data_IF_198664713482
#
_entry.id   IF_198664713482
#
_cell.length_a   1.000
_cell.length_b   1.000
_cell.length_c   1.000
_cell.angle_alpha   90.00
_cell.angle_beta   90.00
_cell.angle_gamma   90.00
#
_symmetry.space_group_name_H-M   'P 1'
#
loop_
_entity.id
_entity.type
_entity.pdbx_description
1 polymer ?
#
# COMPACT_ATOMS: atom_id res chain seq x y z
N UNK A 1 10.55 -9.87 3.96
CA UNK A 1 9.13 -10.70 4.22
C UNK A 1 8.21 -10.31 3.32
N UNK A 2 6.87 -10.91 3.30
CA UNK A 2 5.91 -10.77 2.05
C UNK A 2 5.02 -10.95 3.32
N UNK A 3 4.04 -9.93 3.05
CA UNK A 3 2.44 -9.79 4.11
C UNK A 3 1.46 -9.21 3.14
N UNK A 4 0.63 -10.70 2.84
CA UNK A 4 -0.73 -10.60 2.02
C UNK A 4 0.13 -9.92 0.38
N UNK A 5 0.97 -10.98 -0.16
CA UNK A 5 1.65 -10.67 -1.49
C UNK A 5 2.03 -9.16 -1.90
N UNK A 6 2.17 -8.45 -0.82
CA UNK A 6 2.74 -7.22 -1.05
C UNK A 6 4.10 -7.25 -0.55
N UNK A 7 4.90 -7.20 -1.46
CA UNK A 7 6.61 -7.13 -1.27
C UNK A 7 7.12 -5.32 -0.82
N UNK A 8 7.92 -4.91 0.23
CA UNK A 8 8.58 -3.93 0.45
C UNK A 8 9.43 -3.75 -0.67
N UNK A 9 9.66 -2.61 -1.55
CA UNK A 9 10.29 -2.18 -2.74
C UNK A 9 11.47 -1.11 -2.07
N UNK A 10 11.15 0.07 -1.86
CA UNK A 10 11.68 1.14 -0.92
C UNK A 10 11.19 1.73 0.05
N UNK A 11 11.75 1.88 0.72
CA UNK A 11 11.22 2.82 2.41
C UNK A 11 9.68 2.76 1.98
N UNK A 12 8.83 2.39 2.99
CA UNK A 12 7.75 2.30 2.77
C UNK A 12 7.03 2.35 1.41
N UNK A 13 7.00 1.97 0.55
CA UNK A 13 6.47 1.79 -0.84
C UNK A 13 6.79 0.05 -1.21
N UNK A 14 5.22 -0.16 -1.42
CA UNK A 14 4.98 -1.82 -1.72
C UNK A 14 4.06 -1.97 -2.92
N UNK A 15 5.13 -3.16 -3.37
CA UNK A 15 4.19 -3.88 -5.00
C UNK A 15 3.48 -5.21 -4.61
N UNK A 16 2.28 -4.94 -5.26
CA UNK A 16 1.74 -6.15 -5.24
C UNK A 16 1.68 -6.78 -6.93
N UNK A 17 2.64 -7.58 -7.21
CA UNK A 17 2.68 -7.80 -9.03
C UNK A 17 1.19 -8.83 -9.48
N UNK A 18 0.81 -9.34 -8.48
CA UNK A 18 -0.30 -10.12 -8.39
C UNK A 18 -2.30 -9.38 -8.35
N UNK A 19 -1.69 -8.28 -7.71
CA UNK A 19 -2.69 -7.41 -7.31
C UNK A 19 -2.45 -6.29 -8.64
N UNK A 20 -1.62 -6.07 -8.90
CA UNK A 20 -1.18 -4.81 -10.28
C UNK A 20 -1.63 -3.54 -9.28
N UNK A 21 -0.78 -3.78 -8.16
CA UNK A 21 -1.01 -2.24 -7.15
C UNK A 21 0.52 -2.00 -6.90
N UNK A 22 0.38 -0.56 -6.69
CA UNK A 22 2.23 0.08 -6.14
C UNK A 22 1.33 0.86 -4.66
N UNK A 23 1.72 0.57 -3.71
CA UNK A 23 1.67 1.37 -2.71
C UNK A 23 2.77 2.67 -2.70
N UNK A 24 2.46 3.99 -2.16
CA UNK A 24 4.07 4.82 -2.49
C UNK A 24 3.43 5.34 -0.94
N UNK A 25 4.57 5.64 0.12
CA UNK A 25 4.75 6.62 1.41
C UNK A 25 3.45 5.47 2.31
N UNK A 26 3.64 4.22 2.33
CA UNK A 26 2.47 3.54 3.39
C UNK A 26 3.37 3.34 4.47
N UNK A 27 2.84 4.65 5.27
CA UNK A 27 3.73 4.63 7.09
C UNK A 27 2.25 4.58 8.13
N UNK A 28 2.82 4.49 9.09
CA UNK A 28 1.85 4.09 9.93
C UNK A 28 1.07 5.62 10.55
N UNK A 29 1.61 7.04 10.36
CA UNK A 29 0.82 8.24 10.57
C UNK A 29 -0.04 8.12 9.48
N UNK A 30 0.16 7.72 8.20
CA UNK A 30 -0.91 8.07 6.92
C UNK A 30 -1.88 7.26 7.14
N UNK A 31 -1.77 6.16 7.80
CA UNK A 31 -3.32 5.45 8.41
C UNK A 31 -3.96 5.68 9.25
N UNK A 32 -4.96 6.17 9.02
CA UNK A 32 -6.17 6.55 10.45
C UNK A 32 -7.33 5.36 10.77
N UNK A 33 -7.59 5.05 11.06
CA UNK A 33 -8.59 3.70 11.88
C UNK A 33 -9.97 4.28 12.29
N UNK A 34 -10.83 4.36 12.26
CA UNK A 34 -11.75 4.87 12.93
C UNK A 34 -13.01 3.81 12.37
N UNK A 35 -13.86 3.14 13.61
CA UNK A 35 -15.08 2.17 13.17
C UNK A 35 -14.24 1.03 12.68
N UNK A 36 -13.08 1.25 12.54
CA UNK A 36 -12.81 -0.58 11.88
C UNK A 36 -12.25 -0.06 10.34
N UNK A 37 -12.96 1.15 9.88
CA UNK A 37 -12.53 1.85 8.81
C UNK A 37 -10.91 1.72 8.71
N UNK A 38 -10.38 1.44 7.51
CA UNK A 38 -9.00 2.42 7.29
C UNK A 38 -9.37 3.51 6.62
N UNK A 39 -8.61 4.89 6.24
CA UNK A 39 -8.66 5.76 5.90
C UNK A 39 -6.96 6.36 5.82
N UNK A 40 -6.39 6.05 3.90
CA UNK A 40 -5.14 6.72 3.53
C UNK A 40 -5.17 7.87 3.59
N UNK A 41 -3.81 8.31 3.96
CA UNK A 41 -3.68 10.17 4.02
C UNK A 41 -2.26 10.04 3.32
N UNK A 42 -2.39 10.83 2.51
CA UNK A 42 -0.86 11.41 1.91
C UNK A 42 0.02 9.94 1.16
N UNK A 43 -1.17 8.81 1.10
CA UNK A 43 -0.88 7.41 0.66
C UNK A 43 -1.21 7.48 -0.80
N UNK A 44 -0.09 7.51 -1.90
CA UNK A 44 -0.82 7.28 -3.39
C UNK A 44 -1.01 5.68 -3.93
N UNK A 45 -1.76 5.04 -4.15
CA UNK A 45 -2.49 4.00 -4.96
C UNK A 45 -2.39 3.90 -6.74
N UNK A 46 -1.12 3.67 -6.94
CA UNK A 46 -0.93 3.55 -8.56
C UNK A 46 -1.14 1.71 -9.30
N UNK A 47 -2.07 2.22 -9.82
CA UNK A 47 -2.31 0.58 -11.09
C UNK A 47 -1.65 0.28 -12.16
N UNK A 48 -0.72 -0.99 -12.06
CA UNK A 48 -0.04 -0.98 -12.89
C UNK A 48 -1.18 -1.82 -14.20
N UNK A 49 -0.48 -2.22 -15.32
CA UNK A 49 -1.34 -2.40 -16.71
C UNK A 49 -1.89 -3.96 -15.84
N UNK A 50 -1.70 -5.06 -14.84
CA UNK A 50 -2.06 -6.04 -14.67
C UNK A 50 -3.59 -5.65 -13.91
N UNK A 51 -3.82 -4.67 -13.39
CA UNK A 51 -4.64 -4.69 -12.69
C UNK A 51 -6.54 -4.89 -13.09
#
# INVERSE_FOLDING_TARGET
>A
MEYNNFKNIRHNDYISSELGLILEDLHDENVLTKNNVLYFIDTVFYLTKDF
#
